data_IF_075219622166
#
_entry.id   IF_075219622166
#
_cell.length_a   1.000
_cell.length_b   1.000
_cell.length_c   1.000
_cell.angle_alpha   90.00
_cell.angle_beta   90.00
_cell.angle_gamma   90.00
#
_symmetry.space_group_name_H-M   'P 1'
#
loop_
_entity.id
_entity.type
_entity.pdbx_description
1 polymer ?
#
# COMPACT_ATOMS: atom_id res chain seq x y z
N UNK A 1 -35.60 -40.83 -33.17
CA UNK A 1 -34.35 -40.18 -33.78
C UNK A 1 -34.00 -39.61 -32.26
N UNK A 2 -32.81 -39.82 -31.34
CA UNK A 2 -33.16 -39.44 -29.67
C UNK A 2 -31.84 -39.84 -29.17
N UNK A 3 -31.00 -40.73 -29.73
CA UNK A 3 -29.75 -41.38 -29.49
C UNK A 3 -28.46 -40.26 -29.68
N UNK A 4 -28.39 -39.64 -30.29
CA UNK A 4 -27.33 -38.64 -30.70
C UNK A 4 -27.09 -37.39 -29.72
N UNK A 5 -27.70 -37.17 -29.04
CA UNK A 5 -27.63 -36.11 -28.13
C UNK A 5 -27.63 -36.40 -26.64
N UNK A 6 -27.36 -37.30 -26.06
CA UNK A 6 -27.07 -37.89 -24.93
C UNK A 6 -25.99 -37.33 -23.95
N UNK A 7 -24.56 -37.72 -25.25
CA UNK A 7 -23.92 -37.19 -24.60
C UNK A 7 -23.10 -35.29 -24.72
N UNK A 8 -23.55 -34.78 -25.06
CA UNK A 8 -23.08 -33.37 -25.61
C UNK A 8 -23.30 -32.53 -24.33
N UNK A 9 -24.54 -32.75 -23.66
CA UNK A 9 -25.00 -32.09 -22.40
C UNK A 9 -23.94 -32.55 -21.13
N UNK A 10 -23.54 -33.71 -20.89
CA UNK A 10 -22.57 -34.10 -19.50
C UNK A 10 -21.01 -33.80 -19.87
N UNK A 11 -20.55 -33.84 -21.50
CA UNK A 11 -19.33 -33.12 -21.97
C UNK A 11 -19.23 -32.00 -21.62
N UNK A 12 -20.26 -31.15 -21.78
CA UNK A 12 -20.50 -29.77 -21.98
C UNK A 12 -20.24 -29.14 -20.14
N UNK A 13 -20.83 -29.92 -19.60
CA UNK A 13 -20.75 -30.36 -17.95
C UNK A 13 -19.42 -30.32 -16.90
N UNK A 14 -19.04 -31.49 -17.85
CA UNK A 14 -17.59 -31.84 -17.30
C UNK A 14 -16.45 -30.83 -17.58
N UNK A 15 -16.51 -29.83 -19.16
CA UNK A 15 -16.09 -28.52 -19.55
C UNK A 15 -15.64 -28.17 -18.03
N UNK A 16 -16.71 -27.30 -17.72
CA UNK A 16 -17.66 -26.10 -17.31
C UNK A 16 -17.03 -26.53 -16.20
N UNK A 17 -17.37 -27.38 -15.25
CA UNK A 17 -16.83 -27.86 -13.92
C UNK A 17 -15.16 -28.37 -13.71
N UNK A 18 -14.32 -28.46 -15.01
CA UNK A 18 -12.98 -28.45 -15.08
C UNK A 18 -12.65 -27.03 -15.00
N UNK A 19 -13.01 -26.15 -15.80
CA UNK A 19 -12.99 -24.31 -16.06
C UNK A 19 -13.12 -24.15 -14.72
N UNK A 20 -14.39 -24.11 -14.08
CA UNK A 20 -14.34 -23.58 -12.91
C UNK A 20 -13.56 -23.99 -11.87
N UNK A 21 -13.35 -25.31 -11.25
CA UNK A 21 -12.24 -25.69 -10.54
C UNK A 21 -10.76 -25.23 -10.80
N UNK A 22 -10.20 -25.17 -12.13
CA UNK A 22 -9.35 -24.07 -12.56
C UNK A 22 -8.90 -23.09 -12.00
N UNK A 23 -10.48 -22.30 -12.99
CA UNK A 23 -10.94 -21.09 -12.22
C UNK A 23 -10.36 -20.38 -10.45
N UNK A 24 -11.26 -21.22 -9.62
CA UNK A 24 -11.30 -21.23 -8.71
C UNK A 24 -9.61 -21.67 -7.83
N UNK A 25 -9.05 -22.00 -8.12
CA UNK A 25 -7.03 -22.65 -7.70
C UNK A 25 -6.72 -21.53 -7.98
N UNK A 26 -6.73 -20.93 -9.02
CA UNK A 26 -6.24 -19.42 -9.92
C UNK A 26 -6.92 -18.40 -8.44
N UNK A 27 -7.76 -18.36 -8.11
CA UNK A 27 -8.51 -17.28 -7.32
C UNK A 27 -7.71 -17.76 -5.52
N UNK A 28 -8.14 -18.66 -5.84
CA UNK A 28 -7.35 -19.01 -4.17
C UNK A 28 -6.12 -18.77 -4.32
N UNK A 29 -5.12 -18.81 -4.76
CA UNK A 29 -3.54 -18.71 -4.87
C UNK A 29 -3.27 -16.95 -4.68
N UNK A 30 -4.22 -16.37 -5.58
CA UNK A 30 -3.92 -14.83 -5.91
C UNK A 30 -4.73 -14.39 -4.40
N UNK A 31 -5.30 -15.08 -3.65
CA UNK A 31 -5.97 -14.58 -2.56
C UNK A 31 -4.91 -15.22 -1.49
N UNK A 32 -4.41 -16.22 -1.64
CA UNK A 32 -3.06 -16.52 -0.30
C UNK A 32 -2.09 -15.27 -0.44
N UNK A 33 -1.37 -15.33 -1.91
CA UNK A 33 -0.43 -14.09 -2.13
C UNK A 33 -0.48 -13.00 -1.18
N UNK A 34 -1.61 -12.67 -1.41
CA UNK A 34 -2.38 -11.05 -1.19
C UNK A 34 -2.56 -11.76 0.27
N UNK A 35 -3.08 -12.51 1.03
CA UNK A 35 -3.08 -12.21 2.42
C UNK A 35 -1.65 -12.48 2.78
N UNK A 36 -1.09 -13.29 2.20
CA UNK A 36 0.29 -13.44 3.06
C UNK A 36 1.19 -12.11 2.60
N UNK A 37 1.56 -11.24 1.85
CA UNK A 37 1.90 -10.05 1.95
C UNK A 37 1.07 -9.50 3.40
N UNK A 38 -0.03 -9.56 3.36
CA UNK A 38 -0.43 -8.73 4.21
C UNK A 38 -0.73 -8.65 5.55
N UNK A 39 -0.52 -10.01 5.76
CA UNK A 39 0.42 -10.46 7.04
C UNK A 39 1.57 -9.99 7.02
N UNK A 40 2.61 -10.36 6.58
CA UNK A 40 3.71 -9.88 6.29
C UNK A 40 4.09 -8.22 6.80
N UNK A 41 3.21 -7.31 5.76
CA UNK A 41 2.85 -6.25 5.83
C UNK A 41 2.58 -5.27 7.23
N UNK A 42 1.61 -6.25 8.01
CA UNK A 42 1.02 -6.07 9.59
C UNK A 42 2.44 -6.80 10.48
N UNK A 43 3.01 -7.94 9.90
CA UNK A 43 3.58 -8.52 10.64
C UNK A 43 5.13 -6.88 11.11
N UNK A 44 5.48 -6.70 10.19
CA UNK A 44 6.75 -5.70 9.77
C UNK A 44 6.25 -3.97 11.07
N UNK A 45 4.81 -4.23 10.82
CA UNK A 45 4.73 -2.77 11.56
C UNK A 45 4.20 -3.18 13.27
N UNK A 46 3.90 -4.01 13.11
CA UNK A 46 3.94 -5.23 14.63
C UNK A 46 5.37 -4.48 15.67
N UNK A 47 6.25 -5.35 14.86
CA UNK A 47 8.00 -5.60 15.35
C UNK A 47 8.36 -3.90 15.33
N UNK A 48 8.13 -2.72 14.60
CA UNK A 48 8.31 -2.03 14.28
C UNK A 48 7.64 -0.86 15.68
N UNK A 49 6.31 -0.91 15.62
CA UNK A 49 5.92 -0.66 17.23
C UNK A 49 6.24 -1.06 18.33
N UNK A 50 6.43 -2.78 18.33
CA UNK A 50 7.27 -3.20 19.28
C UNK A 50 8.26 -2.39 19.78
N UNK A 51 9.44 -2.37 18.99
CA UNK A 51 10.55 -1.45 19.13
C UNK A 51 11.02 -0.41 19.48
N UNK A 52 9.70 0.18 19.27
CA UNK A 52 9.44 1.55 19.62
C UNK A 52 8.76 1.88 21.44
N UNK A 53 7.73 0.89 21.36
CA UNK A 53 7.60 0.81 22.86
C UNK A 53 8.73 0.32 24.03
N UNK A 54 9.49 -0.84 23.37
CA UNK A 54 10.72 -1.08 24.27
C UNK A 54 11.69 -0.57 24.65
N UNK A 55 11.84 0.88 23.40
CA UNK A 55 12.67 1.93 23.13
C UNK A 55 12.25 2.71 24.82
N UNK A 56 11.04 3.21 24.56
CA UNK A 56 9.84 4.35 25.81
C UNK A 56 10.92 3.51 26.96
N UNK A 57 10.32 1.68 27.37
CA UNK A 57 10.79 1.29 28.54
C UNK A 57 11.81 1.55 28.76
N UNK A 58 13.04 1.25 28.27
CA UNK A 58 14.40 1.65 28.73
C UNK A 58 14.45 2.93 28.85
N UNK A 59 14.36 3.89 28.22
CA UNK A 59 14.11 5.71 28.61
C UNK A 59 13.41 5.88 30.11
N UNK A 60 12.07 4.98 30.11
CA UNK A 60 11.85 5.09 31.28
C UNK A 60 12.29 4.75 32.17
N UNK A 61 13.25 3.47 32.27
CA UNK A 61 13.75 2.68 33.33
C UNK A 61 15.39 3.81 33.68
N UNK A 62 16.08 4.25 32.80
CA UNK A 62 16.74 5.12 32.77
C UNK A 62 16.69 6.50 33.52
N UNK A 63 15.15 6.88 33.17
CA UNK A 63 14.94 8.46 33.83
C UNK A 63 14.62 8.01 35.41
N UNK A 64 14.02 6.41 35.59
CA UNK A 64 13.64 6.41 36.65
C UNK A 64 14.38 6.59 38.20
N UNK A 65 16.06 5.76 37.37
CA UNK A 65 16.85 5.57 38.40
C UNK A 65 17.62 6.76 38.21
N UNK A 66 17.57 8.01 38.10
CA UNK A 66 17.79 9.37 38.39
C UNK A 66 18.31 9.57 39.84
N UNK A 67 19.41 9.03 39.79
CA UNK A 67 20.51 9.75 40.80
C UNK A 67 21.42 10.84 40.82
N UNK A 68 21.62 11.54 40.34
CA UNK A 68 22.61 12.68 40.03
C UNK A 68 23.72 12.26 41.07
N UNK A 69 24.57 11.95 41.30
CA UNK A 69 25.83 11.54 42.05
C UNK A 69 27.19 12.93 41.75
N UNK A 70 26.36 13.53 43.33
CA UNK A 70 28.15 14.66 43.63
C UNK A 70 29.22 14.08 44.64
N UNK A 71 30.62 14.30 43.64
CA UNK A 71 31.62 13.87 44.43
C UNK A 71 32.32 15.46 44.92
N UNK A 72 32.81 15.03 46.17
CA UNK A 72 33.07 15.81 46.60
C UNK A 72 35.26 16.14 46.42
N UNK A 73 35.60 16.80 45.83
CA UNK A 73 36.87 16.83 45.74
C UNK A 73 37.98 17.95 46.55
N UNK A 74 38.89 18.10 47.04
CA UNK A 74 39.95 19.01 47.48
C UNK A 74 39.52 20.33 47.54
N UNK A 75 39.07 20.59 46.15
CA UNK A 75 39.03 22.34 45.74
C UNK A 75 38.22 22.39 44.80
N UNK A 76 37.11 21.47 44.64
CA UNK A 76 35.83 21.50 43.92
C UNK A 76 34.52 20.56 44.20
N UNK A 77 33.69 20.38 43.66
CA UNK A 77 32.57 19.52 43.39
C UNK A 77 32.41 19.07 41.96
N UNK A 78 32.50 17.89 41.79
CA UNK A 78 31.83 16.63 40.23
C UNK A 78 30.95 16.30 40.59
N UNK A 79 29.76 17.03 39.98
CA UNK A 79 28.58 16.62 39.68
C UNK A 79 28.55 15.72 38.75
N UNK A 80 28.42 14.24 38.27
CA UNK A 80 28.22 13.45 37.52
C UNK A 80 26.49 13.36 37.02
N UNK A 81 25.90 13.94 36.02
CA UNK A 81 24.64 13.88 35.56
C UNK A 81 24.38 13.05 34.50
N UNK A 82 23.62 12.50 34.06
CA UNK A 82 23.09 11.87 32.62
C UNK A 82 22.53 13.00 31.68
N UNK A 83 23.58 12.50 30.27
CA UNK A 83 22.48 13.64 29.25
C UNK A 83 21.20 13.59 29.18
N UNK A 84 20.37 13.06 29.69
CA UNK A 84 19.16 13.09 29.90
C UNK A 84 18.19 14.25 30.19
N UNK A 85 19.13 14.92 31.65
CA UNK A 85 18.78 15.52 32.01
C UNK A 85 19.29 17.06 32.30
N UNK A 86 20.59 17.05 31.15
CA UNK A 86 21.04 18.22 30.91
C UNK A 86 20.42 19.18 29.47
N UNK A 87 19.83 19.92 29.81
CA UNK A 87 18.74 20.87 28.87
C UNK A 87 19.76 21.84 27.92
N UNK A 88 20.65 20.48 26.86
CA UNK A 88 21.61 20.89 26.09
C UNK A 88 20.93 21.59 24.76
N UNK A 89 19.70 22.28 25.10
CA UNK A 89 19.33 23.16 24.33
C UNK A 89 19.03 24.47 24.65
N UNK A 90 19.33 24.74 26.05
CA UNK A 90 19.34 26.10 26.81
C UNK A 90 21.31 26.53 26.18
N UNK A 91 22.06 25.50 25.83
CA UNK A 91 23.50 25.89 25.65
C UNK A 91 23.77 26.52 24.64
N UNK A 92 22.91 26.54 23.47
CA UNK A 92 22.86 27.04 22.33
C UNK A 92 23.05 29.16 22.35
N UNK A 93 22.85 29.55 23.72
CA UNK A 93 22.37 30.91 24.00
C UNK A 93 23.50 31.32 25.40
N UNK A 94 24.77 30.81 25.16
CA UNK A 94 25.47 31.39 25.86
C UNK A 94 26.28 32.43 25.32
N UNK A 95 25.99 33.89 25.09
CA UNK A 95 26.12 34.81 24.73
C UNK A 95 25.83 35.75 26.36
N UNK A 96 26.21 36.49 27.15
CA UNK A 96 26.22 36.97 28.18
C UNK A 96 26.13 38.59 27.85
N UNK A 97 23.97 38.61 27.52
CA UNK A 97 23.88 39.79 28.17
C UNK A 97 22.69 40.02 28.78
N UNK A 98 21.85 40.38 30.08
CA UNK A 98 20.74 40.49 30.01
C UNK A 98 19.62 40.56 29.76
N UNK A 99 18.66 40.35 30.20
CA UNK A 99 17.14 40.75 30.98
C UNK A 99 16.21 40.28 31.09
N UNK A 100 15.40 40.09 31.85
CA UNK A 100 13.87 40.06 32.36
C UNK A 100 12.88 40.31 31.09
N UNK A 101 12.22 39.35 30.96
CA UNK A 101 10.54 39.54 30.70
C UNK A 101 9.84 38.77 29.83
N UNK A 102 9.47 38.15 30.12
CA UNK A 102 7.66 37.55 30.05
C UNK A 102 7.56 36.70 28.75
N UNK A 103 7.17 35.47 29.74
CA UNK A 103 6.15 34.35 29.13
C UNK A 103 5.27 34.97 28.50
N UNK A 104 4.87 34.16 27.31
CA UNK A 104 3.93 34.27 26.79
C UNK A 104 3.31 33.33 25.89
N UNK A 105 2.82 32.12 26.72
CA UNK A 105 1.97 30.73 26.35
C UNK A 105 1.28 31.18 24.67
N UNK A 106 1.34 30.86 23.53
CA UNK A 106 0.58 31.32 22.35
C UNK A 106 0.18 29.79 22.10
N UNK A 107 -0.92 29.35 22.66
CA UNK A 107 -1.95 28.32 21.93
C UNK A 107 -2.16 28.64 20.46
N UNK A 108 -1.08 28.39 19.39
CA UNK A 108 -2.07 28.08 18.30
C UNK A 108 -2.44 26.97 18.08
N UNK A 109 -3.44 26.37 17.72
CA UNK A 109 -4.17 25.18 17.22
C UNK A 109 -4.15 25.14 15.84
N UNK A 110 -2.95 23.98 15.53
CA UNK A 110 -2.97 23.47 14.76
C UNK A 110 -3.83 22.92 13.78
N UNK A 111 -4.08 23.56 12.33
CA UNK A 111 -4.79 23.42 11.80
C UNK A 111 -4.75 22.36 10.55
N UNK A 112 -4.85 20.80 11.27
CA UNK A 112 -4.50 19.78 10.06
C UNK A 112 -5.13 20.19 8.87
N UNK A 113 -4.26 20.77 7.85
CA UNK A 113 -4.53 20.88 6.91
C UNK A 113 -4.75 19.41 5.76
N UNK A 114 -5.18 18.64 5.95
CA UNK A 114 -5.54 17.54 4.82
C UNK A 114 -4.68 17.31 3.44
N UNK A 115 -3.54 16.27 3.27
CA UNK A 115 -2.75 16.89 2.52
C UNK A 115 -3.98 16.26 1.18
N UNK A 116 -3.68 17.01 -0.10
CA UNK A 116 -3.87 16.44 -1.31
C UNK A 116 -4.09 15.06 -1.42
N UNK A 117 -5.73 14.71 -1.95
CA UNK A 117 -5.76 13.15 -2.19
C UNK A 117 -5.31 12.41 -3.20
N UNK A 118 -4.73 13.03 -4.01
CA UNK A 118 -4.32 12.90 -5.64
C UNK A 118 -2.78 12.93 -5.29
N UNK A 119 -2.25 11.75 -5.11
CA UNK A 119 -1.05 11.32 -5.51
C UNK A 119 -0.53 12.62 -6.55
N UNK A 120 0.21 13.64 -6.72
CA UNK A 120 0.82 14.38 -7.89
C UNK A 120 1.53 13.53 -8.57
N UNK A 121 1.78 14.30 -10.04
CA UNK A 121 2.67 12.50 -10.63
C UNK A 121 3.98 13.00 -9.78
N UNK A 122 4.70 11.96 -9.75
CA UNK A 122 5.94 11.35 -8.94
C UNK A 122 6.67 12.29 -9.91
N UNK A 123 8.06 13.20 -9.90
CA UNK A 123 9.17 13.67 -10.27
C UNK A 123 9.74 12.16 -11.12
N UNK A 124 9.46 12.21 -12.04
CA UNK A 124 9.90 10.61 -12.83
C UNK A 124 10.87 11.28 -13.71
N UNK A 125 12.04 10.38 -14.25
CA UNK A 125 12.92 11.20 -15.66
C UNK A 125 12.17 10.94 -16.17
N UNK A 126 12.26 11.34 -17.14
CA UNK A 126 11.86 11.17 -18.96
C UNK A 126 11.83 9.65 -19.65
N UNK A 127 12.98 8.98 -18.73
CA UNK A 127 13.10 7.76 -19.35
C UNK A 127 12.44 7.08 -18.59
N UNK A 128 11.72 7.17 -17.11
CA UNK A 128 10.93 6.67 -16.56
C UNK A 128 9.40 6.24 -17.09
N UNK A 129 9.22 7.61 -17.33
CA UNK A 129 8.12 7.91 -17.73
C UNK A 129 7.63 7.23 -19.46
N UNK A 130 8.58 7.20 -20.24
CA UNK A 130 8.57 6.47 -21.17
C UNK A 130 8.69 4.89 -20.94
N UNK A 131 9.43 4.62 -20.29
CA UNK A 131 9.06 3.26 -19.64
C UNK A 131 7.72 2.38 -19.32
N UNK A 132 7.20 3.33 -18.37
CA UNK A 132 6.16 3.27 -17.91
C UNK A 132 5.11 3.49 -18.69
N UNK A 133 5.08 4.02 -19.58
CA UNK A 133 3.61 4.24 -20.42
C UNK A 133 3.98 3.22 -21.74
N UNK A 134 5.28 2.80 -21.97
CA UNK A 134 5.11 1.16 -23.09
C UNK A 134 4.61 0.07 -21.94
N UNK A 135 5.10 -0.12 -20.91
CA UNK A 135 5.12 -0.94 -20.14
C UNK A 135 3.16 -1.52 -20.21
N UNK A 136 2.68 -0.29 -19.56
CA UNK A 136 1.27 0.15 -19.38
C UNK A 136 0.51 -0.18 -20.99
N UNK A 137 1.33 0.42 -21.99
CA UNK A 137 0.32 -0.07 -23.28
C UNK A 137 0.69 -1.74 -23.45
N UNK A 138 1.57 -2.23 -23.18
CA UNK A 138 1.67 -3.68 -23.59
C UNK A 138 0.73 -4.64 -22.59
N UNK A 139 0.37 -4.10 -21.23
CA UNK A 139 -0.46 -4.78 -20.38
C UNK A 139 -1.74 -4.73 -20.91
N UNK A 140 -2.00 -3.30 -21.41
CA UNK A 140 -3.38 -3.29 -21.70
C UNK A 140 -3.66 -4.30 -23.37
N UNK A 141 -2.95 -4.55 -23.85
CA UNK A 141 -3.29 -5.40 -25.41
C UNK A 141 -3.72 -6.84 -25.04
N UNK A 142 -4.07 -7.08 -23.86
CA UNK A 142 -4.72 -8.70 -23.37
C UNK A 142 -5.91 -8.30 -23.66
N UNK A 143 -6.54 -8.71 -24.79
CA UNK A 143 -7.92 -7.98 -25.73
C UNK A 143 -9.21 -8.22 -24.56
N UNK A 144 -10.13 -7.75 -23.91
CA UNK A 144 -11.82 -8.13 -23.74
C UNK A 144 -12.43 -8.13 -24.87
N UNK A 145 -11.60 -8.69 -25.99
CA UNK A 145 -12.41 -8.62 -27.85
C UNK A 145 -12.43 -10.35 -27.83
N UNK A 146 -13.14 -11.10 -27.45
CA UNK A 146 -14.31 -12.13 -27.42
C UNK A 146 -15.73 -11.75 -27.76
N UNK A 147 -16.62 -11.01 -26.63
CA UNK A 147 -17.69 -10.95 -26.51
C UNK A 147 -18.46 -9.68 -27.45
N UNK A 148 -17.62 -9.06 -28.38
CA UNK A 148 -18.59 -8.28 -28.95
C UNK A 148 -18.78 -8.54 -30.61
N UNK A 149 -18.46 -9.75 -30.81
CA UNK A 149 -18.92 -10.07 -32.34
C UNK A 149 -19.90 -11.36 -33.03
N UNK A 150 -20.61 -11.32 -32.00
CA UNK A 150 -21.17 -13.44 -31.80
C UNK A 150 -22.94 -12.56 -32.18
N UNK A 151 -23.24 -11.77 -32.29
CA UNK A 151 -24.37 -10.87 -32.21
C UNK A 151 -25.12 -10.37 -33.05
N UNK A 152 -24.39 -9.94 -34.53
CA UNK A 152 -24.72 -9.57 -35.32
C UNK A 152 -24.90 -10.33 -36.21
N UNK A 153 -24.74 -11.73 -36.80
CA UNK A 153 -25.29 -11.60 -38.27
C UNK A 153 -26.22 -13.08 -38.13
N UNK A 154 -27.61 -12.52 -37.83
CA UNK A 154 -28.92 -13.33 -38.07
C UNK A 154 -30.10 -13.19 -38.49
N UNK A 155 -30.18 -11.89 -39.08
CA UNK A 155 -31.10 -11.29 -39.59
C UNK A 155 -30.92 -10.42 -40.41
N UNK A 156 -30.70 -11.03 -42.25
CA UNK A 156 -30.68 -10.46 -43.53
C UNK A 156 -30.68 -11.80 -44.21
N UNK A 157 -32.16 -12.24 -43.99
CA UNK A 157 -32.92 -12.10 -45.81
C UNK A 157 -31.87 -13.36 -46.82
N UNK A 158 -32.89 -14.46 -47.00
CA UNK A 158 -33.44 -15.15 -47.74
C UNK A 158 -34.40 -15.33 -48.17
N UNK A 159 -35.56 -13.91 -49.27
CA UNK A 159 -36.59 -14.69 -50.11
C UNK A 159 -36.21 -14.31 -51.30
N UNK A 160 -36.23 -15.44 -52.17
CA UNK A 160 -36.70 -15.62 -53.35
C UNK A 160 -35.99 -17.01 -54.45
N UNK A 161 -36.81 -17.92 -54.37
CA UNK A 161 -36.60 -18.46 -55.52
C UNK A 161 -37.79 -18.98 -56.10
N UNK A 162 -38.36 -17.91 -57.05
CA UNK A 162 -39.21 -18.50 -57.66
C UNK A 162 -38.53 -18.63 -58.96
N UNK A 163 -38.75 -19.96 -59.52
CA UNK A 163 -39.20 -20.49 -61.26
C UNK A 163 -38.69 -19.26 -62.24
N UNK A 164 -37.89 -19.46 -63.22
CA UNK A 164 -37.93 -19.83 -64.63
C UNK A 164 -37.70 -20.84 -65.39
N UNK A 165 -38.43 -21.24 -66.23
CA UNK A 165 -38.34 -22.06 -67.49
C UNK A 165 -37.88 -21.52 -68.65
N UNK A 166 -37.56 -22.32 -69.89
CA UNK A 166 -37.10 -22.37 -70.85
C UNK A 166 -36.36 -21.21 -71.63
N UNK A 167 -35.52 -21.77 -72.60
CA UNK A 167 -35.80 -22.55 -73.87
C UNK A 167 -34.72 -22.94 -74.77
#
# INVERSE_FOLDING_TARGET
MEFLIGLHKPKLERRRAALEEMKNKLKEEQKRVRDERHREYLKMLQERRQALDEADELVDAITATKESVQYDHPNHTVTVTTISDLDLSAARLLEPDQRDEEREEEKDGEKIQALPRTAGNPLMSKKIQRLTASLNSLTKHKPKQEMRWRNHQSDRKSSSSTHDKKL
#
